data_IF_625393438704
#
_entry.id   IF_625393438704
#
_cell.length_a   1.000
_cell.length_b   1.000
_cell.length_c   1.000
_cell.angle_alpha   90.00
_cell.angle_beta   90.00
_cell.angle_gamma   90.00
#
_symmetry.space_group_name_H-M   'P 1'
#
loop_
_entity.id
_entity.type
_entity.pdbx_description
1 polymer ?
#
# COMPACT_ATOMS: atom_id res chain seq x y z
N UNK A 1 -82.61 54.95 11.33
CA UNK A 1 -81.09 55.39 11.72
C UNK A 1 -80.96 53.42 12.87
N UNK A 2 -80.17 52.73 11.54
CA UNK A 2 -79.71 51.70 12.76
C UNK A 2 -78.61 51.83 13.90
N UNK A 3 -78.39 51.84 15.00
CA UNK A 3 -77.21 51.66 16.29
C UNK A 3 -76.47 50.75 15.63
N UNK A 4 -75.41 50.87 15.25
CA UNK A 4 -74.23 49.68 15.18
C UNK A 4 -73.57 49.43 16.68
N UNK A 5 -74.24 48.69 17.34
CA UNK A 5 -73.21 48.39 18.47
C UNK A 5 -71.87 47.89 18.23
N UNK A 6 -70.79 48.75 18.77
CA UNK A 6 -69.58 48.16 18.64
C UNK A 6 -69.67 46.93 19.75
N UNK A 7 -69.41 45.59 19.80
CA UNK A 7 -69.01 44.89 20.49
C UNK A 7 -67.40 45.63 20.83
N UNK A 8 -67.15 45.63 22.87
CA UNK A 8 -65.75 45.91 23.05
C UNK A 8 -64.72 44.96 22.70
N UNK A 9 -63.61 45.11 22.29
CA UNK A 9 -62.36 44.13 22.23
C UNK A 9 -62.22 43.14 23.27
N UNK A 10 -62.40 41.87 23.50
CA UNK A 10 -61.79 41.03 24.69
C UNK A 10 -60.71 41.03 24.04
N UNK A 11 -59.59 41.35 25.51
CA UNK A 11 -58.25 41.56 25.54
C UNK A 11 -58.35 39.56 25.80
N UNK A 12 -57.61 38.93 25.46
CA UNK A 12 -57.27 37.54 25.65
C UNK A 12 -55.89 37.99 26.42
N UNK A 13 -55.70 37.56 27.95
CA UNK A 13 -54.89 37.20 28.88
C UNK A 13 -53.95 36.05 28.39
N UNK A 14 -53.10 36.43 27.55
CA UNK A 14 -52.17 34.53 26.89
C UNK A 14 -51.74 34.78 28.17
N UNK A 15 -51.74 33.37 28.92
CA UNK A 15 -50.76 33.36 30.02
C UNK A 15 -49.71 33.05 29.53
N UNK A 16 -48.27 33.36 29.84
CA UNK A 16 -47.31 33.09 29.14
C UNK A 16 -46.58 32.18 30.02
N UNK A 17 -46.98 32.03 31.22
CA UNK A 17 -46.21 30.55 31.46
C UNK A 17 -46.49 29.65 31.18
N UNK A 18 -48.05 29.26 31.04
CA UNK A 18 -48.67 28.00 30.23
C UNK A 18 -47.72 28.17 28.66
N UNK A 19 -47.81 28.81 27.67
CA UNK A 19 -47.34 28.73 26.50
C UNK A 19 -45.76 28.94 26.55
N UNK A 20 -45.03 29.22 27.53
CA UNK A 20 -43.29 28.35 27.53
C UNK A 20 -43.37 27.35 27.81
N UNK A 21 -44.22 26.97 29.10
CA UNK A 21 -44.57 25.10 29.35
C UNK A 21 -44.85 24.23 27.67
N UNK A 22 -45.60 24.69 27.44
CA UNK A 22 -46.37 24.00 25.87
C UNK A 22 -45.61 24.23 25.01
N UNK A 23 -44.38 25.20 24.64
CA UNK A 23 -43.30 25.17 23.83
C UNK A 23 -42.35 24.44 24.36
N UNK A 24 -41.87 24.21 25.68
CA UNK A 24 -40.79 23.46 26.06
C UNK A 24 -41.33 21.91 25.64
N UNK A 25 -42.54 21.28 26.20
CA UNK A 25 -42.86 20.15 26.19
C UNK A 25 -42.82 19.92 24.53
N UNK A 26 -43.13 21.23 23.76
CA UNK A 26 -43.02 20.80 22.07
C UNK A 26 -41.84 20.38 21.97
N UNK A 27 -40.98 20.97 22.36
CA UNK A 27 -38.92 21.16 22.12
C UNK A 27 -38.86 20.05 22.60
N UNK A 28 -39.01 19.46 24.04
CA UNK A 28 -38.78 17.97 24.24
C UNK A 28 -38.91 16.58 23.63
N UNK A 29 -40.38 16.71 23.20
CA UNK A 29 -41.05 16.04 22.05
C UNK A 29 -40.39 15.84 20.80
N UNK A 30 -39.75 16.77 20.18
CA UNK A 30 -39.16 17.02 18.85
C UNK A 30 -37.64 16.95 19.01
N UNK A 31 -37.35 16.71 20.31
CA UNK A 31 -35.86 16.36 20.55
C UNK A 31 -35.84 14.92 20.75
N UNK A 32 -36.56 14.25 21.31
CA UNK A 32 -36.92 12.56 21.48
C UNK A 32 -37.15 11.74 20.19
N UNK A 33 -38.50 12.48 19.29
CA UNK A 33 -38.17 12.19 18.13
C UNK A 33 -36.83 12.24 17.19
N UNK A 34 -36.68 13.50 17.10
CA UNK A 34 -34.84 13.52 16.65
C UNK A 34 -34.08 12.19 16.85
N UNK A 35 -34.08 12.01 18.12
CA UNK A 35 -33.58 11.00 19.19
C UNK A 35 -33.29 9.97 18.42
N UNK A 36 -34.26 9.48 18.95
CA UNK A 36 -35.34 8.02 17.92
C UNK A 36 -34.82 7.84 16.33
N UNK A 37 -35.14 8.66 15.31
CA UNK A 37 -35.09 8.81 14.09
C UNK A 37 -33.27 8.36 14.06
N UNK A 38 -32.38 9.57 14.63
CA UNK A 38 -30.88 8.97 14.81
C UNK A 38 -30.52 7.88 15.20
N UNK A 39 -31.15 7.24 16.25
CA UNK A 39 -31.03 5.84 16.79
C UNK A 39 -31.12 5.10 16.09
N UNK A 40 -32.22 4.94 15.02
CA UNK A 40 -32.52 4.35 14.01
C UNK A 40 -31.31 4.05 12.91
N UNK A 41 -31.02 5.52 11.83
CA UNK A 41 -30.14 5.09 11.31
C UNK A 41 -28.81 4.81 11.99
N UNK A 42 -28.24 4.66 12.77
CA UNK A 42 -26.67 4.93 13.55
C UNK A 42 -27.64 2.69 13.58
N UNK A 43 -28.28 2.45 13.93
CA UNK A 43 -28.91 0.92 13.82
C UNK A 43 -28.40 0.51 12.24
N UNK A 44 -29.33 1.11 11.57
CA UNK A 44 -29.33 0.83 9.91
C UNK A 44 -27.69 0.65 9.65
N UNK A 45 -27.16 1.65 9.80
CA UNK A 45 -25.35 1.76 9.62
C UNK A 45 -24.68 0.81 10.00
N UNK A 46 -24.86 0.57 11.30
CA UNK A 46 -24.62 -0.29 12.16
C UNK A 46 -24.94 -2.02 11.41
N UNK A 47 -25.98 -1.98 10.94
CA UNK A 47 -26.46 -3.12 10.40
C UNK A 47 -25.86 -3.70 8.87
N UNK A 48 -25.38 -2.58 8.27
CA UNK A 48 -25.04 -2.46 6.91
C UNK A 48 -23.63 -2.75 7.04
N UNK A 49 -22.90 -2.12 8.09
CA UNK A 49 -21.87 -2.38 8.35
C UNK A 49 -20.79 -3.75 8.86
N UNK A 50 -22.14 -4.13 9.64
CA UNK A 50 -22.19 -5.82 9.84
C UNK A 50 -22.26 -6.86 8.83
N UNK A 51 -23.18 -6.61 7.69
CA UNK A 51 -23.53 -6.78 6.40
C UNK A 51 -22.23 -7.27 5.92
N UNK A 52 -21.73 -5.76 5.26
CA UNK A 52 -20.70 -5.64 4.63
C UNK A 52 -19.52 -6.68 5.02
N UNK A 53 -19.03 -6.75 6.45
CA UNK A 53 -18.24 -7.49 7.16
C UNK A 53 -18.58 -8.99 7.29
N UNK A 54 -19.61 -9.72 7.23
CA UNK A 54 -19.59 -10.56 6.62
C UNK A 54 -20.45 -11.70 5.50
N UNK A 55 -20.51 -10.62 4.78
CA UNK A 55 -21.02 -11.09 3.39
C UNK A 55 -19.72 -11.87 2.79
N UNK A 56 -20.08 -13.50 2.38
CA UNK A 56 -19.38 -13.89 1.44
C UNK A 56 -19.56 -13.58 -0.04
N UNK A 57 -18.33 -13.93 -0.38
CA UNK A 57 -18.42 -14.14 -2.51
C UNK A 57 -18.93 -15.62 -2.45
N UNK A 58 -19.76 -15.40 -3.23
CA UNK A 58 -20.81 -16.86 -3.81
C UNK A 58 -20.14 -18.00 -4.37
N UNK A 59 -19.97 -16.84 -5.76
CA UNK A 59 -19.31 -17.04 -7.12
C UNK A 59 -18.55 -16.07 -7.74
N UNK A 60 -17.84 -15.94 -8.51
CA UNK A 60 -17.47 -15.49 -9.82
C UNK A 60 -18.37 -15.22 -10.93
N UNK A 61 -18.37 -13.80 -11.52
CA UNK A 61 -19.05 -13.63 -13.12
C UNK A 61 -17.45 -13.37 -13.61
N UNK A 62 -17.55 -14.09 -14.97
CA UNK A 62 -16.91 -14.11 -16.03
C UNK A 62 -17.14 -13.13 -17.23
N UNK A 63 -16.97 -11.91 -17.01
CA UNK A 63 -17.11 -10.66 -17.88
C UNK A 63 -16.39 -11.00 -19.30
N UNK A 64 -15.83 -11.56 -19.59
CA UNK A 64 -15.06 -11.48 -20.60
C UNK A 64 -14.05 -13.17 -20.35
N UNK A 65 -14.33 -13.57 -21.03
CA UNK A 65 -13.27 -14.97 -21.30
C UNK A 65 -12.67 -15.09 -22.59
N UNK A 66 -10.80 -15.10 -22.43
CA UNK A 66 -10.60 -15.39 -23.68
C UNK A 66 -9.63 -16.20 -23.88
N UNK A 67 -9.08 -17.28 -24.54
CA UNK A 67 -8.35 -17.97 -25.02
C UNK A 67 -6.79 -17.16 -25.18
N UNK A 68 -6.14 -17.59 -24.03
CA UNK A 68 -4.26 -16.80 -23.99
C UNK A 68 -4.12 -17.35 -25.12
N UNK A 69 -3.29 -16.34 -25.91
CA UNK A 69 -2.76 -16.46 -26.74
C UNK A 69 -0.79 -15.68 -26.58
N UNK A 70 -1.17 -15.62 -25.60
CA UNK A 70 0.59 -14.90 -25.20
C UNK A 70 1.75 -16.02 -23.91
N UNK A 71 2.75 -15.60 -24.49
CA UNK A 71 3.80 -16.44 -23.63
C UNK A 71 3.48 -16.37 -22.09
N UNK A 72 4.24 -17.64 -21.47
CA UNK A 72 3.59 -17.77 -20.17
C UNK A 72 4.92 -16.73 -19.43
N UNK A 73 5.66 -15.93 -19.88
CA UNK A 73 6.57 -14.83 -19.38
C UNK A 73 5.66 -13.55 -19.02
N UNK A 74 4.63 -13.53 -19.78
CA UNK A 74 3.74 -12.41 -19.18
C UNK A 74 3.30 -11.99 -17.93
N UNK A 75 3.70 -10.90 -17.24
CA UNK A 75 2.96 -10.48 -15.96
C UNK A 75 1.88 -9.37 -16.21
N UNK A 76 1.17 -9.86 -15.18
CA UNK A 76 -0.14 -8.72 -14.94
C UNK A 76 -0.46 -8.23 -13.74
N UNK A 77 -0.57 -7.23 -14.03
CA UNK A 77 -0.61 -6.01 -12.55
C UNK A 77 -1.86 -5.54 -12.43
N UNK A 78 -2.25 -4.40 -11.62
CA UNK A 78 -3.42 -3.81 -11.73
C UNK A 78 -2.95 -2.45 -11.28
N UNK A 79 -3.39 -1.41 -12.57
CA UNK A 79 -2.98 0.27 -12.64
C UNK A 79 -3.72 0.74 -12.74
N UNK A 80 -4.10 1.67 -12.00
CA UNK A 80 -5.02 2.89 -12.09
C UNK A 80 -6.67 2.17 -12.15
N UNK A 81 -7.40 0.82 -11.74
CA UNK A 81 -8.06 -0.15 -12.17
C UNK A 81 -8.18 -0.26 -13.20
N UNK A 82 -7.01 -0.71 -14.08
CA UNK A 82 -7.03 -0.90 -15.38
C UNK A 82 -5.89 -2.51 -15.42
N UNK A 83 -5.58 -2.71 -16.59
CA UNK A 83 -5.14 -3.82 -16.88
C UNK A 83 -3.28 -3.35 -16.86
N UNK A 84 -2.71 -3.81 -16.41
CA UNK A 84 -1.08 -3.73 -17.19
C UNK A 84 -0.37 -4.69 -17.39
N UNK A 85 0.06 -5.65 -18.73
CA UNK A 85 0.17 -6.36 -19.26
C UNK A 85 1.87 -6.13 -19.54
N UNK A 86 3.07 -6.76 -19.23
CA UNK A 86 4.31 -6.69 -19.74
C UNK A 86 5.15 -8.13 -19.57
N UNK A 87 6.28 -7.62 -20.65
CA UNK A 87 6.95 -8.69 -20.64
C UNK A 87 8.08 -7.90 -21.17
N UNK A 88 9.35 -9.27 -21.58
CA UNK A 88 10.66 -8.75 -22.03
C UNK A 88 10.37 -7.55 -23.14
N UNK A 89 9.36 -7.99 -24.04
CA UNK A 89 9.35 -6.90 -25.27
C UNK A 89 8.37 -5.79 -25.22
N UNK A 90 7.51 -5.30 -24.52
CA UNK A 90 7.20 -4.44 -24.08
C UNK A 90 6.08 -4.80 -23.34
N UNK A 91 4.78 -3.85 -22.93
CA UNK A 91 4.06 -3.44 -22.10
C UNK A 91 2.73 -2.86 -22.93
N UNK A 92 1.65 -3.25 -22.44
CA UNK A 92 0.36 -3.27 -23.13
C UNK A 92 -0.85 -2.67 -21.46
N UNK A 93 -1.08 -1.87 -21.69
CA UNK A 93 -2.48 -1.47 -21.15
C UNK A 93 -4.10 -1.59 -21.42
N UNK A 94 -4.67 -2.31 -21.02
CA UNK A 94 -5.82 -2.27 -21.09
C UNK A 94 -6.84 -2.14 -19.91
N UNK A 95 -8.21 -2.22 -20.57
CA UNK A 95 -9.23 -1.55 -19.62
C UNK A 95 -9.81 -2.92 -18.99
N UNK A 96 -10.84 -2.67 -18.22
CA UNK A 96 -11.31 -4.47 -17.64
C UNK A 96 -11.98 -5.31 -18.91
N UNK A 97 -12.64 -4.46 -20.06
CA UNK A 97 -12.87 -5.33 -20.56
C UNK A 97 -11.90 -5.81 -22.20
N UNK A 98 -10.57 -5.49 -21.76
CA UNK A 98 -9.28 -5.78 -22.35
C UNK A 98 -9.64 -5.14 -23.81
N UNK A 99 -10.09 -4.06 -23.81
CA UNK A 99 -10.27 -3.31 -24.90
C UNK A 99 -8.33 -2.43 -24.76
N UNK A 100 -7.71 -2.19 -25.79
CA UNK A 100 -6.54 -1.48 -25.78
C UNK A 100 -6.70 0.17 -25.63
N UNK A 101 -5.72 0.76 -24.23
CA UNK A 101 -5.64 1.74 -23.82
C UNK A 101 -4.50 2.19 -24.65
N UNK A 102 -3.26 1.71 -24.32
CA UNK A 102 -2.09 1.77 -25.09
C UNK A 102 -1.25 0.96 -25.37
N UNK A 103 0.04 0.86 -25.85
CA UNK A 103 0.98 -0.03 -25.65
C UNK A 103 2.54 0.24 -26.05
N UNK A 104 3.57 -0.32 -25.45
CA UNK A 104 4.97 0.76 -25.98
C UNK A 104 5.63 -0.71 -26.10
N UNK A 105 6.06 -0.62 -27.15
CA UNK A 105 7.21 -1.74 -27.42
C UNK A 105 8.79 -1.64 -26.48
N UNK A 106 9.23 -2.43 -26.43
CA UNK A 106 10.88 -2.38 -25.89
C UNK A 106 12.01 -3.76 -25.54
N UNK A 107 12.86 -3.44 -25.76
CA UNK A 107 13.00 -4.93 -25.25
C UNK A 107 14.25 -4.77 -23.73
N UNK A 108 13.70 -5.86 -22.97
CA UNK A 108 14.51 -5.93 -21.68
C UNK A 108 14.70 -7.18 -21.28
N UNK A 109 16.02 -7.06 -20.40
CA UNK A 109 15.99 -8.74 -20.02
C UNK A 109 15.90 -9.55 -18.80
N UNK A 110 15.21 -8.56 -18.06
CA UNK A 110 14.67 -8.77 -16.53
C UNK A 110 13.78 -7.77 -16.06
N UNK A 111 13.02 -7.13 -16.82
CA UNK A 111 11.70 -5.92 -16.72
C UNK A 111 11.39 -5.90 -15.43
N UNK A 112 11.28 -5.32 -14.45
CA UNK A 112 10.75 -5.08 -13.41
C UNK A 112 9.93 -4.02 -13.15
N UNK A 113 8.60 -3.55 -12.84
CA UNK A 113 7.65 -2.99 -12.24
C UNK A 113 7.40 -1.85 -11.05
N UNK A 114 7.29 -0.81 -11.07
CA UNK A 114 6.95 -0.33 -10.08
C UNK A 114 5.93 0.55 -9.96
N UNK A 115 5.04 0.81 -9.14
CA UNK A 115 3.97 1.40 -9.24
C UNK A 115 3.80 2.57 -7.93
N UNK A 116 3.18 3.76 -8.75
CA UNK A 116 2.92 4.72 -7.75
C UNK A 116 1.08 4.78 -7.99
N UNK A 117 0.35 5.53 -7.13
CA UNK A 117 -1.28 5.70 -7.40
C UNK A 117 -1.27 6.25 -8.52
N UNK A 118 0.06 7.18 -9.53
CA UNK A 118 -0.23 7.92 -10.56
C UNK A 118 0.44 7.17 -11.97
N UNK A 119 1.88 6.74 -11.99
CA UNK A 119 2.56 6.13 -12.51
C UNK A 119 3.33 4.91 -12.61
N UNK A 120 3.57 4.05 -13.25
CA UNK A 120 4.00 2.74 -13.55
C UNK A 120 5.67 3.00 -14.05
N UNK A 121 6.81 2.52 -12.89
CA UNK A 121 7.90 2.51 -13.92
C UNK A 121 8.61 1.44 -14.31
N UNK A 122 8.70 1.23 -15.45
CA UNK A 122 9.26 -0.40 -16.08
C UNK A 122 10.79 -0.35 -16.44
N UNK A 123 11.70 -0.92 -15.21
CA UNK A 123 13.18 -0.78 -15.14
C UNK A 123 13.78 -2.05 -15.98
N UNK A 124 14.47 -2.08 -16.78
CA UNK A 124 15.64 -3.00 -16.76
C UNK A 124 16.01 -3.65 -15.78
N UNK A 125 16.20 -4.62 -14.79
CA UNK A 125 17.21 -4.97 -13.69
C UNK A 125 18.76 -5.67 -14.58
N UNK A 126 19.60 -4.99 -14.01
CA UNK A 126 20.68 -4.98 -14.64
C UNK A 126 20.88 -4.96 -15.69
N UNK A 127 19.68 -3.86 -16.43
CA UNK A 127 20.10 -2.90 -17.88
C UNK A 127 20.47 -1.37 -17.67
N UNK A 128 19.96 -1.00 -18.59
CA UNK A 128 20.16 0.78 -18.35
C UNK A 128 19.04 1.12 -18.46
N UNK A 129 17.62 0.56 -18.71
CA UNK A 129 16.23 1.47 -19.44
C UNK A 129 15.42 1.48 -18.79
N UNK A 130 14.72 2.54 -17.88
CA UNK A 130 13.49 2.52 -17.46
C UNK A 130 12.44 3.38 -18.54
N UNK A 131 11.50 2.92 -18.61
CA UNK A 131 10.34 3.65 -19.77
C UNK A 131 9.08 3.69 -17.84
N UNK A 132 8.77 5.40 -18.14
CA UNK A 132 7.89 5.95 -17.14
C UNK A 132 6.20 6.11 -18.05
N UNK A 133 5.77 5.76 -17.61
CA UNK A 133 3.89 5.63 -17.87
C UNK A 133 3.09 6.20 -16.93
N UNK A 134 1.95 6.77 -17.39
CA UNK A 134 0.55 7.13 -17.19
C UNK A 134 -0.47 6.41 -17.16
N UNK A 135 -1.65 6.43 -17.07
CA UNK A 135 -3.00 5.93 -17.71
C UNK A 135 -2.98 6.65 -19.10
N UNK A 136 -2.30 7.51 -19.65
CA UNK A 136 -2.93 8.02 -20.98
C UNK A 136 -1.40 7.48 -21.67
N UNK A 137 -0.50 6.49 -21.10
CA UNK A 137 0.88 6.46 -22.07
C UNK A 137 2.49 6.62 -21.51
N UNK A 138 3.31 6.60 -22.51
CA UNK A 138 4.46 6.88 -21.68
C UNK A 138 4.85 8.48 -21.82
N UNK A 139 5.36 8.67 -20.28
CA UNK A 139 5.93 9.76 -20.10
C UNK A 139 7.21 10.40 -20.18
N UNK A 140 8.15 9.28 -20.05
CA UNK A 140 9.28 9.36 -20.44
C UNK A 140 10.31 8.52 -20.54
N UNK A 141 11.70 8.60 -20.57
CA UNK A 141 12.31 7.68 -20.88
C UNK A 141 13.70 7.86 -20.09
N UNK A 142 14.40 6.84 -19.07
CA UNK A 142 15.69 7.37 -18.82
C UNK A 142 16.60 5.98 -19.36
N UNK A 143 18.02 6.66 -19.59
CA UNK A 143 18.97 5.95 -19.94
C UNK A 143 19.86 6.09 -18.73
N UNK A 144 20.63 4.88 -18.17
CA UNK A 144 21.33 5.00 -17.94
C UNK A 144 22.73 4.05 -17.98
N UNK A 145 23.85 4.74 -17.82
CA UNK A 145 25.49 3.76 -17.98
C UNK A 145 25.92 3.14 -17.61
N UNK A 146 24.94 2.51 -16.11
CA UNK A 146 25.51 1.73 -15.37
C UNK A 146 24.15 0.81 -14.99
N UNK A 147 24.31 -0.01 -14.73
CA UNK A 147 23.07 -1.05 -14.75
C UNK A 147 22.71 -0.64 -13.15
N UNK A 148 21.03 -0.99 -13.36
CA UNK A 148 20.18 -0.78 -12.33
C UNK A 148 20.01 -1.80 -11.86
N UNK A 149 20.02 -1.55 -10.15
CA UNK A 149 19.82 -2.66 -8.82
C UNK A 149 18.21 -2.51 -8.87
N UNK A 150 17.76 -1.80 -8.16
CA UNK A 150 16.56 -0.79 -7.94
C UNK A 150 15.97 0.16 -9.03
N UNK A 151 14.99 0.06 -8.57
CA UNK A 151 13.70 1.55 -9.25
C UNK A 151 12.94 1.65 -7.86
N UNK A 152 12.22 2.79 -7.84
CA UNK A 152 11.38 3.47 -7.07
C UNK A 152 10.57 4.44 -8.04
N UNK A 153 9.25 4.60 -7.46
CA UNK A 153 8.61 5.54 -8.12
C UNK A 153 7.34 6.39 -7.05
N UNK A 154 7.66 7.81 -6.87
CA UNK A 154 6.80 9.04 -6.40
C UNK A 154 5.71 9.17 -7.28
N UNK A 155 4.52 9.18 -6.71
CA UNK A 155 3.19 9.78 -7.18
C UNK A 155 3.68 10.91 -7.63
N UNK A 156 4.19 11.69 -7.72
CA UNK A 156 4.40 12.91 -9.07
C UNK A 156 5.23 12.18 -9.77
N UNK A 157 5.76 11.32 -9.89
CA UNK A 157 6.60 10.66 -11.24
C UNK A 157 8.14 10.50 -10.79
N UNK A 158 8.40 11.07 -9.66
CA UNK A 158 9.93 11.57 -9.57
C UNK A 158 10.45 9.48 -9.38
N UNK A 159 11.47 9.07 -10.45
CA UNK A 159 11.71 7.74 -10.07
C UNK A 159 13.32 8.15 -9.32
N UNK A 160 13.63 6.74 -8.65
CA UNK A 160 14.68 6.69 -7.63
C UNK A 160 15.50 5.63 -8.52
N UNK A 161 16.76 5.93 -8.24
CA UNK A 161 17.55 4.69 -9.01
C UNK A 161 18.97 3.89 -8.18
N UNK A 162 18.88 2.90 -7.84
CA UNK A 162 20.13 2.17 -7.59
C UNK A 162 20.91 1.68 -8.51
N UNK A 163 22.57 2.15 -9.06
CA UNK A 163 22.91 1.74 -9.77
C UNK A 163 24.08 1.02 -9.19
N UNK A 164 24.42 -0.17 -10.05
CA UNK A 164 25.90 -0.34 -9.60
C UNK A 164 27.16 -0.78 -10.83
N UNK A 165 28.38 -0.24 -10.59
CA UNK A 165 29.08 -0.77 -11.56
C UNK A 165 30.66 -0.86 -10.78
N UNK A 166 30.82 -2.17 -11.28
CA UNK A 166 32.54 -2.48 -10.74
C UNK A 166 32.78 -2.21 -8.89
N UNK A 167 31.75 -2.19 -8.06
CA UNK A 167 31.22 -2.66 -6.96
C UNK A 167 31.34 -1.07 -6.11
N UNK A 168 31.15 -0.25 -6.82
CA UNK A 168 30.79 1.30 -6.57
C UNK A 168 29.27 1.34 -6.86
N UNK A 169 28.59 2.00 -6.13
CA UNK A 169 27.14 2.39 -6.41
C UNK A 169 26.76 3.62 -6.04
N UNK A 170 25.55 3.70 -6.93
CA UNK A 170 25.31 5.21 -7.21
C UNK A 170 23.64 5.00 -7.18
N UNK A 171 23.46 5.92 -6.58
CA UNK A 171 21.90 6.90 -6.51
C UNK A 171 21.37 8.16 -7.30
N UNK A 172 20.49 7.65 -8.33
CA UNK A 172 19.71 8.75 -9.14
C UNK A 172 18.28 9.07 -8.90
N UNK A 173 18.59 10.50 -8.81
CA UNK A 173 16.89 10.91 -9.11
C UNK A 173 16.40 11.47 -10.30
N UNK A 174 15.52 11.00 -11.09
CA UNK A 174 14.82 11.58 -12.13
C UNK A 174 13.50 12.07 -12.23
N UNK A 175 13.54 13.37 -13.11
CA UNK A 175 12.04 13.13 -12.47
C UNK A 175 11.16 12.58 -13.65
N UNK A 176 9.94 12.69 -14.20
CA UNK A 176 8.95 11.55 -14.66
C UNK A 176 9.13 11.63 -16.20
N UNK A 177 10.19 13.09 -17.00
CA UNK A 177 10.63 12.95 -18.09
C UNK A 177 12.00 12.29 -18.43
N UNK A 178 12.51 12.26 -17.67
CA UNK A 178 14.09 10.97 -17.36
C UNK A 178 14.78 12.22 -16.89
N UNK A 179 14.79 13.41 -16.81
CA UNK A 179 15.74 14.29 -16.31
C UNK A 179 16.00 14.13 -15.23
N UNK A 180 17.36 14.16 -14.96
CA UNK A 180 18.07 13.63 -13.51
C UNK A 180 17.98 14.85 -12.77
N UNK A 181 17.62 14.90 -11.40
CA UNK A 181 17.50 15.91 -10.39
C UNK A 181 18.45 15.79 -9.29
N UNK A 182 19.12 14.89 -9.25
CA UNK A 182 19.67 14.97 -8.22
C UNK A 182 20.96 13.46 -8.44
N UNK A 183 22.20 13.09 -8.22
CA UNK A 183 22.87 11.81 -8.79
C UNK A 183 24.04 12.17 -7.47
N UNK A 184 24.30 10.59 -7.07
CA UNK A 184 25.45 10.71 -5.92
C UNK A 184 26.25 9.48 -5.88
N UNK A 185 27.52 8.97 -5.63
CA UNK A 185 28.03 8.12 -5.27
C UNK A 185 27.68 7.30 -3.57
N UNK A 186 27.97 6.08 -3.54
CA UNK A 186 27.88 5.64 -2.07
C UNK A 186 28.82 4.68 -2.05
N UNK A 187 30.10 5.28 -1.26
CA UNK A 187 31.17 4.77 -0.66
C UNK A 187 31.04 3.66 0.15
N UNK A 188 30.97 2.36 -0.72
CA UNK A 188 31.30 0.92 0.39
C UNK A 188 32.11 1.19 1.70
N UNK A 189 33.18 1.28 1.54
CA UNK A 189 34.03 1.35 2.44
C UNK A 189 33.46 1.71 3.68
N UNK A 190 33.20 2.98 3.48
CA UNK A 190 32.44 3.70 4.89
C UNK A 190 30.86 3.10 5.08
N UNK A 191 29.90 3.26 4.45
CA UNK A 191 28.77 2.85 4.17
C UNK A 191 28.33 1.89 4.59
N UNK A 192 29.09 0.40 3.79
CA UNK A 192 28.95 -0.80 3.63
C UNK A 192 27.58 -0.80 2.63
N UNK A 193 27.13 -2.21 2.23
CA UNK A 193 26.65 -2.93 0.70
C UNK A 193 25.12 -2.00 0.56
N UNK A 194 24.53 -1.31 0.13
CA UNK A 194 23.41 -0.76 -0.16
C UNK A 194 22.39 -2.28 -1.07
N UNK A 195 21.39 -2.48 0.41
CA UNK A 195 20.29 -3.57 0.15
C UNK A 195 19.19 -2.98 -0.65
N UNK A 196 18.63 -1.76 -0.09
CA UNK A 196 17.44 -1.37 -0.53
C UNK A 196 17.26 -0.19 -0.55
N UNK A 197 16.38 0.25 -1.19
CA UNK A 197 16.10 2.22 -1.93
C UNK A 197 14.94 2.29 -1.29
N UNK A 198 14.22 3.32 -0.67
CA UNK A 198 13.09 3.41 -1.00
C UNK A 198 12.63 5.26 -0.92
N UNK A 199 11.67 5.70 -1.46
CA UNK A 199 11.45 6.96 -2.06
C UNK A 199 9.96 7.35 -1.36
N UNK A 200 9.52 8.60 -0.59
CA UNK A 200 8.28 8.94 -0.12
C UNK A 200 7.46 8.91 -1.05
N UNK A 201 6.13 9.19 -0.83
CA UNK A 201 4.88 9.16 -2.36
C UNK A 201 5.31 10.54 -2.61
N UNK A 202 5.59 11.67 -1.89
CA UNK A 202 6.12 13.00 -2.79
C UNK A 202 7.13 13.20 -2.87
N UNK A 203 8.40 12.39 -3.29
CA UNK A 203 9.42 12.29 -3.81
C UNK A 203 10.59 12.85 -2.93
N UNK A 204 10.21 13.73 -1.75
CA UNK A 204 10.90 14.47 -1.21
C UNK A 204 11.77 13.56 -0.34
N UNK A 205 11.64 12.78 0.66
CA UNK A 205 12.27 11.90 1.49
C UNK A 205 12.97 10.60 0.55
N UNK A 206 13.90 10.21 0.75
CA UNK A 206 14.96 9.01 0.05
C UNK A 206 15.63 8.47 1.46
N UNK A 207 15.36 7.13 1.41
CA UNK A 207 16.30 6.44 2.44
C UNK A 207 16.63 5.26 1.82
N UNK A 208 18.39 4.65 2.09
CA UNK A 208 19.17 3.76 1.74
C UNK A 208 19.59 2.73 2.98
N UNK A 209 18.65 1.17 2.56
CA UNK A 209 19.65 0.04 3.67
C UNK A 209 20.84 -0.11 2.80
N UNK A 210 21.03 -0.27 3.90
CA UNK A 210 23.12 -1.23 4.07
C UNK A 210 23.07 -2.32 4.64
N UNK A 211 24.20 -2.91 4.26
CA UNK A 211 24.38 -4.08 4.92
C UNK A 211 26.59 -4.12 5.32
N UNK A 212 26.96 -3.65 6.59
CA UNK A 212 28.17 -3.94 6.59
C UNK A 212 28.86 -5.21 7.31
N UNK A 213 29.96 -5.94 6.57
CA UNK A 213 30.55 -7.09 7.67
C UNK A 213 31.85 -7.41 7.35
N UNK A 214 32.12 -6.16 7.42
CA UNK A 214 33.79 -5.76 6.93
C UNK A 214 34.92 -6.11 7.97
N UNK A 215 34.37 -6.10 9.21
CA UNK A 215 34.97 -6.39 10.28
C UNK A 215 34.53 -7.85 10.69
N UNK A 216 33.76 -8.16 10.00
CA UNK A 216 33.47 -9.95 10.32
C UNK A 216 31.98 -10.39 11.22
N UNK A 217 31.31 -8.46 11.86
CA UNK A 217 30.27 -8.71 12.47
C UNK A 217 28.71 -7.97 11.72
N UNK A 218 27.56 -8.42 11.57
CA UNK A 218 26.84 -7.77 10.97
C UNK A 218 25.94 -6.57 11.26
N UNK A 219 25.97 -5.52 10.70
CA UNK A 219 25.65 -4.29 10.95
C UNK A 219 24.83 -4.02 9.80
N UNK A 220 23.73 -3.77 9.84
CA UNK A 220 22.99 -2.75 9.26
C UNK A 220 22.74 -1.04 9.03
N UNK A 221 22.47 -0.51 8.23
CA UNK A 221 22.12 1.13 8.53
C UNK A 221 20.83 1.23 7.62
N UNK A 222 20.49 2.37 8.05
CA UNK A 222 19.66 3.16 6.95
C UNK A 222 20.05 4.55 7.12
N UNK A 223 20.70 5.12 5.88
CA UNK A 223 20.59 7.11 5.59
C UNK A 223 19.76 7.02 5.01
N UNK A 224 19.16 8.23 5.93
CA UNK A 224 18.00 8.90 5.29
C UNK A 224 18.55 10.73 4.41
N UNK A 225 18.16 10.64 3.64
CA UNK A 225 17.86 11.71 2.99
C UNK A 225 16.30 12.48 2.80
N UNK A 226 16.69 14.17 2.48
CA UNK A 226 15.82 14.88 2.82
C UNK A 226 16.09 15.82 1.42
N UNK A 227 15.36 16.33 0.17
CA UNK A 227 15.37 17.21 -0.66
C UNK A 227 14.39 18.25 -0.78
N UNK A 228 14.01 18.64 0.33
CA UNK A 228 13.11 19.59 1.08
C UNK A 228 13.65 20.34 2.26
N UNK A 229 13.23 21.45 2.63
CA UNK A 229 13.72 22.32 3.32
C UNK A 229 14.48 22.21 4.64
N UNK A 230 14.38 20.63 5.45
CA UNK A 230 15.06 19.49 6.21
C UNK A 230 16.03 19.77 5.80
N UNK A 231 16.63 19.35 4.95
CA UNK A 231 17.92 18.64 4.33
C UNK A 231 18.43 19.50 3.63
N UNK A 232 17.74 20.78 3.13
CA UNK A 232 18.60 22.09 2.45
C UNK A 232 19.97 22.30 2.40
N UNK A 233 20.31 22.77 4.04
CA UNK A 233 21.01 23.17 4.99
C UNK A 233 22.21 22.23 5.23
N UNK A 234 22.08 20.68 4.72
CA UNK A 234 22.39 19.51 4.91
C UNK A 234 23.72 19.16 4.12
N UNK A 235 24.94 18.35 4.48
CA UNK A 235 26.00 18.03 3.51
C UNK A 235 24.88 17.01 2.90
N UNK A 236 25.51 16.76 1.29
CA UNK A 236 24.23 15.84 0.74
C UNK A 236 23.19 15.34 0.70
N UNK A 237 22.44 16.06 1.66
CA UNK A 237 20.97 16.38 1.82
C UNK A 237 20.57 14.95 2.81
N UNK A 238 21.76 14.77 3.59
CA UNK A 238 21.65 13.57 4.50
C UNK A 238 20.85 13.87 6.23
N UNK A 239 20.10 14.08 6.73
CA UNK A 239 19.17 14.28 7.64
C UNK A 239 19.43 13.63 8.82
N UNK A 240 19.76 12.08 9.11
CA UNK A 240 20.40 11.27 9.65
C UNK A 240 20.61 9.63 9.38
N UNK A 241 21.21 9.11 9.91
CA UNK A 241 21.55 7.29 9.76
C UNK A 241 20.89 6.59 11.15
N UNK A 242 20.36 5.53 10.85
CA UNK A 242 20.13 4.71 11.92
C UNK A 242 20.80 3.58 11.38
N UNK A 243 21.43 2.85 12.66
CA UNK A 243 22.42 1.81 12.85
C UNK A 243 22.02 0.37 13.65
N UNK A 244 22.30 -0.25 12.97
CA UNK A 244 21.53 -1.90 13.99
C UNK A 244 23.10 -2.58 13.92
N UNK A 245 22.85 -3.59 15.08
CA UNK A 245 23.80 -4.77 14.91
C UNK A 245 22.93 -6.11 15.32
N UNK A 246 23.48 -6.89 14.45
CA UNK A 246 22.99 -8.40 14.45
C UNK A 246 21.87 -8.91 13.68
N UNK A 247 21.50 -7.79 13.08
CA UNK A 247 20.38 -7.73 11.67
C UNK A 247 20.51 -7.18 10.92
N UNK A 248 20.10 -7.96 9.60
CA UNK A 248 19.82 -7.67 8.18
C UNK A 248 18.04 -7.21 7.68
N UNK A 249 18.89 -6.02 7.07
CA UNK A 249 17.36 -5.02 6.37
C UNK A 249 17.79 -4.91 5.12
N UNK A 250 17.12 -6.34 4.57
CA UNK A 250 17.02 -6.53 3.28
C UNK A 250 16.24 -5.91 2.02
N UNK A 251 14.92 -5.00 3.27
CA UNK A 251 13.84 -4.09 2.65
C UNK A 251 13.32 -3.20 3.34
N UNK A 252 13.43 -2.41 3.03
CA UNK A 252 12.47 -0.43 3.13
C UNK A 252 11.50 -0.13 2.28
N UNK A 253 10.75 0.73 2.87
CA UNK A 253 9.40 1.14 2.20
C UNK A 253 8.77 2.22 2.81
N UNK A 254 8.52 3.53 1.89
CA UNK A 254 7.64 4.40 2.66
C UNK A 254 6.52 4.01 2.49
N UNK A 255 5.14 4.16 3.63
CA UNK A 255 4.20 3.60 3.70
C UNK A 255 3.29 4.81 3.42
N UNK A 256 3.87 6.22 3.90
CA UNK A 256 3.47 7.32 3.98
C UNK A 256 4.80 8.35 3.86
N UNK A 257 4.38 9.80 3.55
CA UNK A 257 5.71 10.77 3.46
C UNK A 257 6.86 10.84 4.45
N UNK A 258 6.06 10.49 6.02
CA UNK A 258 7.00 10.64 7.06
C UNK A 258 7.25 9.16 7.39
N UNK A 259 6.77 8.15 7.16
CA UNK A 259 6.81 6.76 7.96
C UNK A 259 7.27 6.02 6.79
N UNK A 260 7.97 5.55 7.70
CA UNK A 260 9.50 4.10 6.95
C UNK A 260 9.01 2.67 7.15
N UNK A 261 9.13 1.95 6.90
CA UNK A 261 8.86 0.34 7.25
C UNK A 261 10.29 -0.39 6.54
N UNK A 262 10.77 -1.01 7.95
CA UNK A 262 11.87 -1.42 7.64
C UNK A 262 11.87 -2.96 7.92
N UNK A 263 11.99 -3.53 7.16
CA UNK A 263 11.55 -5.43 7.30
C UNK A 263 13.24 -6.24 7.37
N UNK A 264 13.56 -6.80 8.62
CA UNK A 264 14.76 -7.14 9.10
C UNK A 264 14.42 -8.69 8.98
N UNK A 265 15.53 -9.77 9.00
CA UNK A 265 15.22 -11.00 9.52
C UNK A 265 14.80 -10.97 10.96
N UNK A 266 14.93 -10.55 11.78
CA UNK A 266 14.08 -10.73 13.00
C UNK A 266 12.83 -9.62 13.41
N UNK A 267 12.69 -8.80 13.20
CA UNK A 267 11.18 -7.87 13.49
C UNK A 267 11.27 -7.35 11.96
N UNK A 268 9.99 -6.39 12.12
CA UNK A 268 9.39 -4.82 11.34
C UNK A 268 10.03 -3.74 12.07
N UNK A 269 10.08 -2.64 11.82
CA UNK A 269 10.42 -1.66 12.76
C UNK A 269 9.99 -0.46 11.66
N UNK A 270 8.98 0.32 12.42
CA UNK A 270 8.55 1.62 11.73
C UNK A 270 9.07 2.67 12.75
N UNK A 271 9.72 3.59 11.50
CA UNK A 271 10.34 4.23 11.13
C UNK A 271 9.22 5.81 11.20
N UNK A 272 9.54 6.93 11.79
CA UNK A 272 9.29 8.35 11.26
C UNK A 272 10.65 9.16 11.18
N UNK A 273 10.43 9.83 9.83
CA UNK A 273 11.54 10.61 8.99
C UNK A 273 11.04 12.23 8.86
N UNK A 274 10.09 12.69 9.38
CA UNK A 274 9.60 13.99 9.20
C UNK A 274 10.68 15.21 10.04
N UNK A 275 12.08 14.54 10.27
CA UNK A 275 13.43 15.34 10.71
C UNK A 275 14.51 13.94 11.25
N UNK A 276 14.69 14.42 12.02
CA UNK A 276 15.65 13.63 12.85
C UNK A 276 14.65 12.17 12.64
N UNK A 277 15.41 11.01 11.97
CA UNK A 277 14.71 9.81 11.64
C UNK A 277 14.41 9.13 13.52
N UNK A 278 13.46 8.44 13.68
CA UNK A 278 13.09 8.03 14.83
C UNK A 278 12.40 6.42 14.38
N UNK A 279 12.75 5.63 15.68
CA UNK A 279 12.02 4.52 15.37
C UNK A 279 11.33 4.58 16.43
N UNK A 280 9.71 4.58 16.17
CA UNK A 280 8.52 4.66 16.66
C UNK A 280 8.19 3.49 17.39
N UNK A 281 8.27 2.11 16.15
CA UNK A 281 7.98 1.07 16.86
C UNK A 281 8.66 -0.35 16.27
N UNK A 282 8.88 -1.03 17.32
CA UNK A 282 9.48 -2.54 16.81
C UNK A 282 8.56 -4.16 17.10
N UNK A 283 8.06 -4.54 16.05
CA UNK A 283 7.74 -5.73 16.33
C UNK A 283 8.96 -6.88 15.61
N UNK A 284 8.93 -7.65 17.20
CA UNK A 284 9.52 -8.94 17.03
C UNK A 284 8.98 -9.69 16.31
N UNK A 285 9.55 -11.00 15.39
CA UNK A 285 8.55 -11.68 14.79
C UNK A 285 8.96 -13.32 15.99
N UNK A 286 7.57 -13.84 16.07
CA UNK A 286 7.37 -15.15 16.82
C UNK A 286 8.63 -16.00 16.21
N UNK A 287 8.21 -15.87 15.11
CA UNK A 287 8.60 -17.40 14.05
C UNK A 287 9.37 -16.70 13.06
N UNK A 288 9.93 -17.43 11.85
CA UNK A 288 10.28 -17.35 10.77
C UNK A 288 9.42 -16.64 9.81
N UNK A 289 9.88 -15.24 9.71
CA UNK A 289 9.18 -14.41 8.52
C UNK A 289 8.93 -15.33 7.26
N UNK A 290 7.92 -15.80 6.29
CA UNK A 290 7.44 -16.06 5.19
C UNK A 290 7.35 -14.97 4.02
N UNK A 291 6.18 -14.24 4.61
CA UNK A 291 5.99 -13.12 3.37
C UNK A 291 5.81 -12.20 4.21
N UNK A 292 6.01 -10.83 3.58
CA UNK A 292 5.82 -8.98 4.22
C UNK A 292 4.47 -8.78 2.60
N UNK A 293 3.95 -8.23 3.22
CA UNK A 293 3.10 -7.21 1.90
C UNK A 293 2.47 -6.32 2.33
N UNK A 294 2.13 -5.43 1.91
CA UNK A 294 1.44 -3.95 2.18
C UNK A 294 0.65 -3.33 1.12
N UNK A 295 0.04 -2.15 2.06
CA UNK A 295 -0.68 -1.05 1.63
C UNK A 295 -0.07 0.22 2.15
N UNK A 296 -0.62 1.27 1.74
CA UNK A 296 -0.49 2.97 2.74
C UNK A 296 -1.10 2.97 4.18
N UNK A 297 -1.89 1.34 4.66
CA UNK A 297 -3.15 1.88 5.54
C UNK A 297 -2.77 0.24 6.82
N UNK A 298 -2.05 -0.95 5.84
CA UNK A 298 -1.92 -1.91 6.63
C UNK A 298 -0.70 -2.98 6.05
N UNK A 299 -0.02 -3.24 6.95
CA UNK A 299 0.94 -4.23 6.58
C UNK A 299 0.74 -5.60 7.42
N UNK A 300 0.86 -6.68 6.63
CA UNK A 300 0.42 -8.03 6.70
C UNK A 300 2.27 -8.84 6.63
N UNK A 301 2.12 -9.82 7.88
CA UNK A 301 3.07 -10.72 7.71
C UNK A 301 2.59 -11.73 7.39
N UNK A 302 3.19 -12.91 7.24
CA UNK A 302 3.18 -14.66 7.13
C UNK A 302 4.22 -14.88 7.85
N UNK A 303 3.95 -15.68 8.76
CA UNK A 303 4.99 -15.78 9.55
C UNK A 303 4.86 -17.96 9.91
N UNK A 304 6.13 -18.52 10.10
CA UNK A 304 5.84 -20.06 10.00
C UNK A 304 4.91 -20.42 11.28
N UNK A 305 3.95 -21.47 11.42
CA UNK A 305 3.31 -21.52 13.02
C UNK A 305 4.45 -22.73 13.71
N UNK A 306 5.05 -21.98 15.06
CA UNK A 306 5.52 -23.47 15.75
C UNK A 306 4.84 -24.32 16.36
N UNK A 307 3.68 -24.39 16.30
CA UNK A 307 2.74 -25.14 17.03
C UNK A 307 2.25 -26.30 16.46
N UNK A 308 3.07 -26.37 14.61
CA UNK A 308 2.59 -27.54 13.39
C UNK A 308 3.66 -28.57 14.37
N UNK A 309 3.14 -29.40 15.26
CA UNK A 309 4.26 -31.07 15.24
C UNK A 309 4.32 -31.45 14.06
N UNK A 310 5.93 -31.94 14.46
CA UNK A 310 6.40 -32.47 12.50
C UNK A 310 5.42 -33.31 12.15
N UNK A 311 4.85 -33.80 12.39
CA UNK A 311 3.77 -35.02 12.10
C UNK A 311 2.84 -34.93 11.15
N UNK A 312 2.17 -33.28 11.64
CA UNK A 312 1.17 -33.24 10.43
C UNK A 312 2.08 -32.09 8.93
N UNK A 313 1.69 -33.10 7.78
CA UNK A 313 2.01 -32.77 6.70
C UNK A 313 1.19 -31.21 5.66
N UNK A 314 0.73 -30.58 6.47
CA UNK A 314 0.51 -29.59 5.91
C UNK A 314 1.26 -28.21 6.74
N UNK A 315 1.51 -27.51 5.52
CA UNK A 315 2.48 -26.22 6.11
C UNK A 315 1.35 -25.42 7.01
N UNK A 316 1.12 -24.99 8.25
CA UNK A 316 0.13 -24.24 8.65
C UNK A 316 1.07 -22.92 9.04
N UNK A 317 0.11 -21.57 8.70
CA UNK A 317 0.57 -20.12 8.96
C UNK A 317 0.18 -19.41 9.93
N UNK A 318 0.96 -18.69 10.63
CA UNK A 318 0.35 -17.34 11.58
C UNK A 318 0.48 -16.09 10.04
N UNK A 319 -1.21 -15.71 10.23
CA UNK A 319 -0.76 -14.00 9.56
C UNK A 319 -1.28 -13.49 10.44
N UNK A 320 -0.31 -12.41 10.71
CA UNK A 320 -0.50 -10.76 11.35
C UNK A 320 -0.85 -9.72 10.66
N UNK A 321 -1.91 -9.29 10.96
CA UNK A 321 -2.04 -7.72 9.97
C UNK A 321 -1.70 -6.60 11.06
N UNK A 322 -1.26 -5.85 10.54
CA UNK A 322 -0.75 -4.25 11.21
C UNK A 322 -1.35 -3.21 10.72
N UNK A 323 -1.79 -2.11 11.20
CA UNK A 323 -2.03 -1.06 11.18
C UNK A 323 -0.64 0.10 10.56
N UNK A 324 -0.81 0.79 9.93
CA UNK A 324 0.35 1.72 9.80
C UNK A 324 0.95 2.60 10.98
N UNK A 325 0.47 2.45 12.34
CA UNK A 325 1.10 2.91 13.50
C UNK A 325 1.99 1.32 14.16
N UNK A 326 1.38 0.30 13.52
CA UNK A 326 1.78 -0.95 13.76
C UNK A 326 0.69 -1.18 15.07
N UNK A 327 -0.03 -1.32 15.60
CA UNK A 327 -1.25 -1.73 15.95
C UNK A 327 -1.53 -2.80 15.47
N UNK A 328 -1.75 -4.53 16.36
CA UNK A 328 -1.96 -5.61 16.07
C UNK A 328 -4.09 -5.23 15.37
N UNK A 329 -4.26 -5.61 14.30
CA UNK A 329 -5.75 -5.36 13.81
C UNK A 329 -5.84 -7.09 14.09
N UNK A 330 -5.09 -7.90 13.47
CA UNK A 330 -5.87 -9.32 13.50
C UNK A 330 -4.86 -10.16 13.66
N UNK A 331 -5.09 -11.41 13.93
CA UNK A 331 -3.72 -12.61 13.82
C UNK A 331 -5.03 -13.63 13.28
N UNK A 332 -4.49 -14.68 12.53
CA UNK A 332 -5.51 -15.93 12.26
C UNK A 332 -4.10 -16.54 11.70
N UNK A 333 -4.30 -18.18 11.96
CA UNK A 333 -3.68 -19.29 11.92
C UNK A 333 -4.58 -20.06 10.32
N UNK A 334 -3.95 -20.30 9.52
CA UNK A 334 -4.60 -20.93 8.32
C UNK A 334 -3.03 -21.91 7.70
N UNK A 335 -3.97 -23.09 6.46
CA UNK A 335 -3.41 -24.32 6.43
C UNK A 335 -3.14 -24.35 5.01
N UNK A 336 -3.80 -23.08 4.31
CA UNK A 336 -3.63 -23.26 2.81
C UNK A 336 -1.69 -22.95 2.37
N UNK A 337 -1.78 -23.60 1.16
CA UNK A 337 -0.79 -22.88 0.38
C UNK A 337 -0.81 -21.88 -0.96
N UNK A 338 0.18 -21.43 -0.77
CA UNK A 338 -0.04 -19.43 -1.32
C UNK A 338 1.37 -19.35 -1.80
N UNK A 339 0.99 -18.82 -3.12
CA UNK A 339 2.54 -18.23 -3.95
C UNK A 339 2.73 -16.99 -3.60
N UNK A 340 1.18 -15.94 -3.59
CA UNK A 340 1.30 -14.61 -3.38
C UNK A 340 0.59 -14.14 -2.15
N UNK A 341 0.68 -13.33 -1.36
CA UNK A 341 -0.08 -12.62 -0.45
C UNK A 341 -0.03 -11.00 -0.94
N UNK A 342 -1.26 -10.44 -0.85
CA UNK A 342 -1.50 -8.63 -0.90
C UNK A 342 -2.91 -8.64 -0.68
N UNK A 343 -2.40 -6.99 -0.08
CA UNK A 343 -4.33 -6.39 0.05
C UNK A 343 -4.31 -6.10 -1.31
N UNK A 344 -5.82 -6.75 -1.70
CA UNK A 344 -6.31 -6.37 -2.56
C UNK A 344 -7.11 -4.56 -2.19
N UNK A 345 -7.72 -3.59 -3.22
CA UNK A 345 -8.29 -2.29 -3.10
C UNK A 345 -9.17 -1.73 -1.69
N UNK A 346 -10.09 -2.89 -1.68
CA UNK A 346 -11.06 -2.61 -0.54
C UNK A 346 -9.81 -3.50 0.81
N UNK A 347 -8.56 -3.25 1.16
CA UNK A 347 -8.09 -3.88 2.17
C UNK A 347 -8.26 -5.05 2.36
N UNK A 348 -8.96 -6.67 1.71
CA UNK A 348 -8.90 -7.61 1.83
C UNK A 348 -7.19 -8.32 1.61
N UNK A 349 -7.50 -8.95 2.55
CA UNK A 349 -5.99 -9.98 2.08
C UNK A 349 -6.57 -11.13 1.16
N UNK A 350 -5.76 -11.32 0.23
CA UNK A 350 -5.60 -12.23 -1.28
C UNK A 350 -4.39 -13.09 -0.98
N UNK A 351 -4.75 -14.35 -0.68
CA UNK A 351 -3.75 -15.78 -0.81
C UNK A 351 -4.02 -15.97 -2.29
N UNK A 352 -3.36 -15.91 -3.11
CA UNK A 352 -3.10 -16.74 -4.14
C UNK A 352 -2.13 -17.64 -4.54
N UNK A 353 -2.64 -18.50 -4.67
CA UNK A 353 -1.68 -19.64 -5.31
C UNK A 353 -1.95 -20.32 -7.00
N UNK A 354 -1.27 -21.19 -7.30
CA UNK A 354 -1.09 -21.34 -9.18
C UNK A 354 -2.83 -21.59 -9.56
N UNK A 355 -3.88 -22.05 -9.36
CA UNK A 355 -4.89 -22.23 -9.27
C UNK A 355 -6.08 -22.07 -8.49
N UNK A 356 -5.35 -21.62 -7.57
CA UNK A 356 -6.41 -21.29 -6.13
C UNK A 356 -6.34 -19.98 -5.74
N UNK A 357 -7.28 -19.20 -5.20
CA UNK A 357 -7.78 -17.50 -4.20
C UNK A 357 -8.56 -17.98 -3.60
N UNK A 358 -8.04 -17.49 -2.27
CA UNK A 358 -8.93 -17.29 -0.94
C UNK A 358 -8.23 -15.83 -0.35
N UNK A 359 -9.71 -15.27 -0.23
CA UNK A 359 -9.61 -14.00 0.08
C UNK A 359 -10.01 -14.00 1.76
N UNK A 360 -9.72 -13.30 2.88
CA UNK A 360 -9.87 -12.72 3.97
C UNK A 360 -10.61 -11.18 4.12
N UNK A 361 -11.41 -10.88 4.98
CA UNK A 361 -11.40 -9.81 5.27
C UNK A 361 -10.13 -9.37 6.50
N UNK A 362 -9.75 -8.14 6.97
CA UNK A 362 -9.17 -7.67 7.41
C UNK A 362 -8.76 -8.41 8.98
N UNK A 363 -10.54 -8.63 9.94
CA UNK A 363 -10.88 -9.75 10.48
C UNK A 363 -10.62 -10.74 10.40
N UNK A 364 -10.07 -11.63 9.40
CA UNK A 364 -9.85 -12.90 9.01
C UNK A 364 -10.76 -13.61 8.93
N UNK A 365 -12.02 -13.16 8.59
CA UNK A 365 -13.36 -14.08 8.16
C UNK A 365 -12.46 -14.60 6.33
N UNK A 366 -12.91 -15.56 5.96
CA UNK A 366 -12.90 -16.13 4.83
C UNK A 366 -13.98 -15.74 3.99
N UNK A 367 -13.64 -14.92 3.07
CA UNK A 367 -15.19 -13.94 2.50
C UNK A 367 -15.61 -15.11 1.06
N UNK A 368 -13.96 -15.88 0.29
CA UNK A 368 -14.35 -16.45 -1.04
C UNK A 368 -13.03 -16.89 -0.84
N UNK A 369 -13.22 -18.54 -1.26
CA UNK A 369 -12.52 -19.79 -1.80
C UNK A 369 -12.83 -20.48 -2.65
N UNK A 370 -11.95 -20.13 -3.50
CA UNK A 370 -12.20 -21.27 -5.34
C UNK A 370 -10.68 -21.29 -5.64
N UNK A 371 -11.03 -22.76 -6.19
CA UNK A 371 -10.04 -23.80 -7.16
C UNK A 371 -10.61 -24.09 -8.13
N UNK A 372 -9.62 -23.45 -9.43
CA UNK A 372 -10.03 -23.18 -10.79
C UNK A 372 -9.30 -24.99 -11.29
N UNK A 373 -9.64 -25.31 -12.39
CA UNK A 373 -8.75 -26.48 -13.65
C UNK A 373 -7.67 -25.65 -14.16
N UNK A 374 -7.81 -24.09 -14.32
CA UNK A 374 -6.53 -23.53 -15.05
C UNK A 374 -5.82 -22.42 -13.92
N UNK A 375 -4.57 -22.25 -14.69
CA UNK A 375 -3.60 -21.59 -13.73
C UNK A 375 -3.97 -20.12 -13.32
N UNK A 376 -4.34 -19.11 -12.28
CA UNK A 376 -4.83 -17.91 -12.36
C UNK A 376 -2.90 -17.20 -11.73
N UNK A 377 -3.47 -15.87 -12.26
CA UNK A 377 -1.75 -14.77 -12.46
C UNK A 377 -2.25 -14.00 -11.35
N UNK A 378 -3.08 -13.13 -11.37
CA UNK A 378 -4.16 -12.18 -10.55
C UNK A 378 -5.33 -12.56 -10.62
N UNK A 379 -5.73 -11.53 -9.40
CA UNK A 379 -6.97 -11.40 -9.08
C UNK A 379 -7.16 -9.82 -8.26
N UNK A 380 -7.99 -9.31 -9.35
CA UNK A 380 -8.35 -8.10 -9.11
C UNK A 380 -9.93 -8.16 -8.18
N UNK A 381 -9.81 -6.56 -7.34
CA UNK A 381 -11.18 -6.63 -6.94
C UNK A 381 -12.54 -6.48 -8.17
N UNK A 382 -13.46 -6.55 -7.89
CA UNK A 382 -14.66 -6.13 -9.39
C UNK A 382 -15.31 -4.56 -8.45
N UNK A 383 -15.23 -3.54 -9.16
CA UNK A 383 -15.80 -2.41 -8.62
C UNK A 383 -17.40 -2.61 -8.37
#
# INVERSE_FOLDING_TARGET
>A
MAEIRRQPFQTVKVDIEEMDRKIREHRIRMLKRAGIVLGILILLWFLLYIYHQVRTYDSHEAKVTEDRQDSAANTYLEFQGNILKYSNDGAFYTDTSNELIWNQSYEMSDPVVVMSAKYAAIGDEKGTLVYIFDKDGLCGKIETTKPIVRVKIAEQGTVALLLEENGVSYLKLCDKTGKTLAEGELHVENSGYPMDIALSKDGKQFAVSMLDISDGTIKSSIAFYNFDSAGEKKIDHVVGTKKYSDIIIPQIEFLENDNLIAVSNQKLMLLEVSGKPQEKKSIKYGSRLRTFFYNGKYIGLILDNESSSKEEKNDVYCMQIYDNRGALVKEKTFSRTYRKAEFLNNNEVCLLNDNECTIFTLRGVEKYHEAWDKSIYKVLPGR
#
